data_IF_589384144450
#
_entry.id   IF_589384144450
#
_cell.length_a   1.000
_cell.length_b   1.000
_cell.length_c   1.000
_cell.angle_alpha   90.00
_cell.angle_beta   90.00
_cell.angle_gamma   90.00
#
_symmetry.space_group_name_H-M   'P 1'
#
loop_
_entity.id
_entity.type
_entity.pdbx_description
1 polymer ?
#
# COMPACT_ATOMS: atom_id res chain seq x y z
N UNK A 1 -20.34 7.45 25.85
CA UNK A 1 -20.80 7.61 24.62
C UNK A 1 -19.96 8.12 23.11
N UNK A 2 -19.15 7.28 22.70
CA UNK A 2 -18.38 7.88 21.62
C UNK A 2 -19.43 8.62 20.29
N UNK A 3 -18.92 9.05 20.05
CA UNK A 3 -19.35 10.21 18.75
C UNK A 3 -19.67 9.04 17.95
N UNK A 4 -20.88 8.91 17.28
CA UNK A 4 -21.12 7.88 15.97
C UNK A 4 -20.46 8.62 14.87
N UNK A 5 -19.80 8.40 14.35
CA UNK A 5 -19.16 8.53 12.37
C UNK A 5 -20.11 8.47 11.81
N UNK A 6 -20.89 9.56 11.03
CA UNK A 6 -21.38 9.55 10.33
C UNK A 6 -20.72 9.53 8.62
N UNK A 7 -21.96 9.21 7.78
CA UNK A 7 -21.20 8.91 6.07
C UNK A 7 -20.73 10.44 5.89
N UNK A 8 -21.42 11.64 6.46
CA UNK A 8 -21.11 13.11 5.95
C UNK A 8 -19.91 13.18 6.78
N UNK A 9 -19.45 12.50 7.73
CA UNK A 9 -17.92 12.80 8.56
C UNK A 9 -16.93 12.43 7.59
N UNK A 10 -17.27 11.39 6.90
CA UNK A 10 -16.08 10.50 6.29
C UNK A 10 -15.83 11.79 5.32
N UNK A 11 -17.29 11.94 4.35
CA UNK A 11 -17.22 13.09 3.37
C UNK A 11 -16.28 14.31 3.56
N UNK A 12 -16.75 14.81 4.82
CA UNK A 12 -16.11 15.93 4.99
C UNK A 12 -14.67 15.80 5.12
N UNK A 13 -14.49 14.80 5.57
CA UNK A 13 -13.01 14.34 6.10
C UNK A 13 -11.94 14.37 4.34
N UNK A 14 -12.55 13.33 3.92
CA UNK A 14 -12.11 13.20 2.30
C UNK A 14 -11.69 14.11 1.82
N UNK A 15 -12.92 14.90 1.37
CA UNK A 15 -12.62 16.53 1.11
C UNK A 15 -11.52 17.08 1.88
N UNK A 16 -12.21 17.68 2.94
CA UNK A 16 -10.94 18.42 3.73
C UNK A 16 -9.43 17.76 3.06
N UNK A 17 -9.20 16.83 3.28
CA UNK A 17 -7.79 15.70 3.02
C UNK A 17 -7.26 15.99 1.58
N UNK A 18 -8.19 16.07 0.80
CA UNK A 18 -7.86 16.57 -0.70
C UNK A 18 -7.90 17.64 -0.83
N UNK A 19 -8.50 18.85 -0.03
CA UNK A 19 -8.33 20.36 -0.45
C UNK A 19 -6.92 20.44 0.04
N UNK A 20 -6.41 20.30 1.28
CA UNK A 20 -5.11 20.50 2.13
C UNK A 20 -3.99 19.81 1.27
N UNK A 21 -3.91 19.23 0.37
CA UNK A 21 -2.97 18.17 -0.09
C UNK A 21 -2.36 18.34 -1.92
N UNK A 22 -3.70 18.57 -2.49
CA UNK A 22 -3.93 18.44 -4.00
C UNK A 22 -2.54 19.76 -4.23
N UNK A 23 -2.43 20.54 -3.46
CA UNK A 23 -1.66 21.79 -4.05
C UNK A 23 -0.32 21.49 -3.64
N UNK A 24 0.09 20.04 -2.62
CA UNK A 24 1.37 20.24 -2.47
C UNK A 24 2.09 19.49 -3.87
N UNK A 25 3.03 20.09 -4.24
CA UNK A 25 3.81 19.87 -5.02
C UNK A 25 5.79 19.15 -5.10
N UNK A 26 6.25 18.70 -5.43
CA UNK A 26 7.34 18.05 -5.16
C UNK A 26 7.47 16.62 -5.24
N UNK A 27 8.55 15.90 -5.03
CA UNK A 27 8.83 14.59 -5.78
C UNK A 27 9.12 14.45 -6.99
N UNK A 28 9.50 13.33 -7.11
CA UNK A 28 9.89 12.53 -8.68
C UNK A 28 8.60 11.30 -9.00
N UNK A 29 8.70 11.48 -10.07
CA UNK A 29 8.42 10.03 -10.72
C UNK A 29 9.12 9.33 -10.50
N UNK A 30 8.90 7.37 -10.45
CA UNK A 30 9.62 6.63 -10.52
C UNK A 30 9.73 6.69 -11.89
N UNK A 31 10.84 6.09 -12.58
CA UNK A 31 11.26 6.86 -13.74
C UNK A 31 12.55 5.78 -14.38
N UNK A 32 12.46 4.09 -13.41
CA UNK A 32 13.37 3.40 -14.10
C UNK A 32 12.93 2.38 -15.03
N UNK A 33 11.68 2.43 -15.47
CA UNK A 33 10.93 2.22 -16.58
C UNK A 33 9.87 3.09 -17.17
N UNK A 34 9.91 3.61 -18.63
CA UNK A 34 9.00 4.10 -19.21
C UNK A 34 7.72 4.63 -19.26
N UNK A 35 7.09 3.26 -18.82
CA UNK A 35 5.52 3.30 -18.04
C UNK A 35 5.34 4.38 -17.16
N UNK A 36 6.41 4.24 -16.07
CA UNK A 36 6.45 5.27 -14.63
C UNK A 36 6.83 6.55 -14.67
N UNK A 37 7.86 6.44 -15.89
CA UNK A 37 8.09 7.92 -15.64
C UNK A 37 7.38 9.12 -16.79
N UNK A 38 6.70 8.33 -17.39
CA UNK A 38 5.22 9.13 -18.10
C UNK A 38 4.00 9.16 -17.65
N UNK A 39 3.76 8.64 -16.18
CA UNK A 39 2.58 9.10 -15.45
C UNK A 39 2.71 10.71 -15.13
N UNK A 40 1.41 11.32 -15.56
CA UNK A 40 1.59 12.97 -15.80
C UNK A 40 1.42 12.61 -14.11
N UNK A 41 2.35 13.76 -13.81
CA UNK A 41 2.86 14.13 -12.10
C UNK A 41 1.81 14.86 -11.23
N UNK A 42 0.83 15.60 -11.80
CA UNK A 42 -0.47 16.34 -10.96
C UNK A 42 -1.60 15.25 -10.95
N UNK A 43 -1.39 13.99 -11.05
CA UNK A 43 -2.46 12.93 -10.76
C UNK A 43 -2.49 13.08 -9.34
N UNK A 44 -3.79 12.78 -8.52
CA UNK A 44 -3.83 12.67 -7.24
C UNK A 44 -5.30 12.85 -6.41
N UNK A 45 -5.39 11.86 -6.13
CA UNK A 45 -6.48 10.65 -5.70
C UNK A 45 -6.75 10.45 -3.94
N UNK A 46 -7.73 10.49 -3.72
CA UNK A 46 -8.62 9.91 -2.43
C UNK A 46 -9.64 9.15 -2.34
N UNK A 47 -9.74 7.76 -1.85
CA UNK A 47 -10.55 6.72 -2.09
C UNK A 47 -11.25 6.32 -0.81
N UNK A 48 -11.75 6.08 -0.28
CA UNK A 48 -12.12 5.45 1.05
C UNK A 48 -13.38 4.66 0.85
N UNK A 49 -13.45 2.86 0.59
CA UNK A 49 -14.38 2.18 0.62
C UNK A 49 -15.60 2.05 1.97
N UNK A 50 -16.37 2.24 2.61
CA UNK A 50 -16.70 1.97 3.48
C UNK A 50 -17.36 0.24 3.65
N UNK A 51 -17.50 -0.01 4.77
CA UNK A 51 -17.95 -1.75 4.99
C UNK A 51 -18.98 -1.81 4.69
N UNK A 52 -20.14 -1.02 3.53
CA UNK A 52 -21.37 -1.05 3.31
C UNK A 52 -21.23 -1.51 1.85
N UNK A 53 -19.72 -0.89 1.05
CA UNK A 53 -19.77 -0.89 -0.14
C UNK A 53 -19.31 0.41 -0.63
N UNK A 54 -20.02 1.19 0.12
CA UNK A 54 -19.98 2.97 -0.55
C UNK A 54 -18.79 3.48 -0.64
N UNK A 55 -18.58 3.97 -2.04
CA UNK A 55 -17.69 4.56 -1.79
C UNK A 55 -17.54 6.62 -1.85
N UNK A 56 -16.67 6.82 -1.27
CA UNK A 56 -16.20 8.26 -0.87
C UNK A 56 -14.82 8.76 -1.80
N UNK A 57 -14.61 9.61 -2.83
CA UNK A 57 -13.73 9.83 -3.37
C UNK A 57 -13.82 11.24 -3.78
N UNK A 58 -12.72 11.57 -4.09
CA UNK A 58 -12.34 13.13 -4.60
C UNK A 58 -10.59 12.84 -5.60
N UNK A 59 -10.88 13.40 -6.11
CA UNK A 59 -9.74 13.85 -7.54
C UNK A 59 -9.48 12.55 -8.33
N UNK A 60 -8.62 12.34 -9.26
CA UNK A 60 -8.37 11.37 -10.09
C UNK A 60 -8.59 9.84 -9.86
N UNK A 61 -9.57 9.33 -9.09
CA UNK A 61 -9.93 8.16 -8.43
C UNK A 61 -9.76 7.03 -9.46
N UNK A 62 -10.29 7.18 -10.54
CA UNK A 62 -10.56 6.44 -11.95
C UNK A 62 -9.64 6.04 -12.85
N UNK A 63 -8.18 6.78 -12.58
CA UNK A 63 -6.78 6.79 -13.24
C UNK A 63 -6.70 5.22 -13.07
N UNK A 64 -6.01 4.87 -13.83
CA UNK A 64 -5.21 3.55 -13.81
C UNK A 64 -3.48 3.14 -13.87
N UNK A 65 -3.05 3.10 -12.93
CA UNK A 65 -1.79 3.11 -12.30
C UNK A 65 -1.42 1.55 -12.18
N UNK A 66 -0.08 1.32 -11.97
CA UNK A 66 0.62 0.48 -11.78
C UNK A 66 0.42 0.11 -10.24
N UNK A 67 0.15 -1.41 -9.68
CA UNK A 67 0.05 -1.71 -8.48
C UNK A 67 1.10 -2.21 -7.50
N UNK A 68 2.26 -2.22 -8.20
CA UNK A 68 3.83 -2.22 -7.97
C UNK A 68 3.56 -2.69 -6.77
N UNK A 69 4.71 -2.77 -5.50
CA UNK A 69 4.34 -3.24 -4.23
C UNK A 69 3.53 -2.90 -3.15
N UNK A 70 2.12 -2.80 -3.66
CA UNK A 70 0.98 -2.58 -2.88
C UNK A 70 0.34 -4.23 -3.09
N UNK A 71 0.94 -4.92 -4.51
CA UNK A 71 0.23 -6.18 -4.96
C UNK A 71 0.85 -7.16 -3.91
N UNK A 72 1.83 -6.83 -2.67
CA UNK A 72 2.37 -7.95 -2.00
C UNK A 72 1.19 -7.99 -1.09
N UNK A 73 0.46 -7.44 -0.49
CA UNK A 73 -0.80 -7.43 0.56
C UNK A 73 -1.65 -8.64 -0.32
N UNK A 74 -2.23 -8.59 -1.28
CA UNK A 74 -2.85 -9.55 -1.77
C UNK A 74 -2.22 -10.96 -1.64
N UNK A 75 -1.10 -10.48 -2.34
CA UNK A 75 -0.18 -11.74 -2.69
C UNK A 75 0.04 -12.81 -1.03
N UNK A 76 0.21 -12.21 -0.21
CA UNK A 76 0.12 -12.59 0.97
C UNK A 76 -1.08 -12.98 1.86
N UNK A 77 -2.31 -12.62 1.60
CA UNK A 77 -3.78 -12.92 2.04
C UNK A 77 -3.75 -14.44 1.18
N UNK A 78 -3.83 -14.56 0.03
CA UNK A 78 -3.68 -15.55 -1.00
C UNK A 78 -2.45 -16.61 -0.28
N UNK A 79 -1.67 -16.33 -0.14
CA UNK A 79 -0.58 -17.50 0.29
C UNK A 79 -1.10 -18.29 1.99
N UNK A 80 -1.31 -17.04 2.65
CA UNK A 80 -1.51 -17.10 4.10
C UNK A 80 -3.06 -18.61 4.11
N UNK A 81 -4.36 -17.79 3.01
CA UNK A 81 -5.23 -18.88 2.88
C UNK A 81 -4.92 -20.19 2.10
N UNK A 82 -4.05 -20.58 1.59
CA UNK A 82 -3.27 -21.63 0.81
C UNK A 82 -2.35 -22.49 1.80
N UNK A 83 -1.78 -21.83 2.40
CA UNK A 83 -0.60 -22.50 3.32
C UNK A 83 -0.94 -21.91 5.06
N UNK A 84 -1.96 -21.35 5.14
CA UNK A 84 -2.16 -21.38 6.64
C UNK A 84 -1.19 -20.21 7.18
N UNK A 85 -1.55 -18.91 7.75
CA UNK A 85 -0.89 -17.93 8.63
C UNK A 85 0.33 -18.61 9.64
N UNK A 86 0.21 -19.54 9.68
CA UNK A 86 1.56 -20.50 10.95
C UNK A 86 2.53 -20.79 10.12
N UNK A 87 1.90 -21.39 8.46
CA UNK A 87 2.83 -21.82 7.61
C UNK A 87 4.27 -20.65 7.06
N UNK A 88 3.22 -19.60 6.62
CA UNK A 88 3.55 -18.17 5.67
C UNK A 88 4.67 -17.52 7.47
N UNK A 89 4.24 -17.67 8.42
CA UNK A 89 4.76 -17.07 9.75
C UNK A 89 6.24 -17.54 9.46
N UNK A 90 6.61 -18.93 9.59
CA UNK A 90 7.42 -19.86 9.97
C UNK A 90 8.61 -19.89 8.64
N UNK A 91 8.06 -19.41 7.56
CA UNK A 91 8.95 -19.50 6.01
C UNK A 91 9.18 -18.43 5.93
N UNK A 92 8.56 -17.28 5.70
CA UNK A 92 8.64 -16.02 6.08
C UNK A 92 9.20 -15.39 7.02
N UNK A 93 7.84 -15.02 8.14
CA UNK A 93 7.99 -14.01 9.26
C UNK A 93 7.10 -13.11 9.09
N UNK A 94 6.97 -11.97 10.27
CA UNK A 94 6.13 -11.13 10.02
C UNK A 94 6.67 -9.58 10.62
N UNK A 95 8.45 -10.06 10.94
CA UNK A 95 8.87 -8.45 11.68
C UNK A 95 9.66 -7.27 10.41
N UNK A 96 9.39 -6.32 11.32
CA UNK A 96 10.30 -5.29 10.18
C UNK A 96 11.54 -5.28 9.91
N UNK A 97 12.11 -5.65 8.80
CA UNK A 97 13.80 -5.42 8.98
C UNK A 97 14.62 -3.98 9.33
N UNK A 98 14.26 -2.90 9.61
CA UNK A 98 14.59 -2.08 9.67
C UNK A 98 15.54 -1.56 8.81
N UNK A 99 15.14 -1.86 7.40
CA UNK A 99 15.95 -2.01 6.52
C UNK A 99 15.72 -1.14 5.52
N UNK A 100 16.26 -1.11 3.99
CA UNK A 100 15.49 -0.91 2.80
C UNK A 100 14.76 -2.26 2.47
N UNK A 101 13.20 -1.86 1.67
CA UNK A 101 12.64 -3.21 0.96
C UNK A 101 13.43 -3.85 0.39
N UNK A 102 14.53 -3.66 -0.29
CA UNK A 102 15.51 -4.43 -1.15
C UNK A 102 16.66 -4.97 -0.47
N UNK A 103 16.80 -4.47 0.51
CA UNK A 103 18.10 -5.08 1.43
C UNK A 103 18.81 -6.18 1.58
N UNK A 104 19.97 -6.45 0.63
CA UNK A 104 19.85 -8.10 1.06
C UNK A 104 20.37 -8.17 2.22
N UNK A 105 21.05 -7.50 3.33
CA UNK A 105 21.74 -7.37 4.44
C UNK A 105 20.86 -7.74 5.48
N UNK A 106 19.29 -8.00 5.19
CA UNK A 106 18.10 -7.52 6.10
C UNK A 106 18.46 -9.69 5.57
N UNK A 107 18.32 -9.85 4.77
CA UNK A 107 18.67 -11.49 4.02
C UNK A 107 19.66 -12.35 5.27
N UNK A 108 21.14 -11.31 5.31
CA UNK A 108 22.21 -11.89 5.38
C UNK A 108 21.62 -11.81 6.77
N UNK A 109 21.15 -11.12 8.02
CA UNK A 109 21.15 -11.05 9.18
C UNK A 109 19.90 -12.19 9.72
N UNK A 110 18.58 -12.41 8.55
CA UNK A 110 17.75 -13.39 9.05
C UNK A 110 18.31 -14.33 8.12
N UNK A 111 18.73 -15.26 8.39
CA UNK A 111 19.64 -16.58 8.15
C UNK A 111 18.61 -17.62 7.26
N UNK A 112 17.87 -18.06 7.78
CA UNK A 112 16.53 -19.17 7.16
C UNK A 112 15.30 -18.73 6.12
N UNK A 113 15.59 -17.38 6.45
CA UNK A 113 13.69 -17.06 5.62
C UNK A 113 13.77 -15.17 5.52
N UNK A 114 13.10 -14.75 5.10
CA UNK A 114 13.35 -13.25 4.72
C UNK A 114 11.52 -12.94 5.41
N UNK A 115 12.53 -11.57 6.27
CA UNK A 115 11.32 -11.31 7.52
C UNK A 115 10.01 -10.82 7.63
N UNK A 116 9.43 -10.57 6.28
CA UNK A 116 7.97 -10.44 6.10
C UNK A 116 7.73 -10.47 4.54
N UNK A 117 6.68 -10.74 4.37
CA UNK A 117 6.08 -10.96 3.38
C UNK A 117 5.97 -9.48 2.59
N UNK A 118 6.44 -8.26 3.20
CA UNK A 118 6.28 -7.07 2.73
C UNK A 118 7.48 -6.31 2.16
N UNK A 119 8.67 -7.33 1.76
CA UNK A 119 9.77 -6.91 1.50
C UNK A 119 9.75 -7.53 0.14
N UNK A 120 10.89 -7.09 -0.80
CA UNK A 120 10.89 -7.96 -2.19
C UNK A 120 11.28 -8.98 -2.01
N UNK A 121 12.51 -9.79 -0.54
CA UNK A 121 12.73 -10.83 -0.12
C UNK A 121 11.56 -12.10 0.12
N UNK A 122 10.56 -11.13 0.64
CA UNK A 122 9.38 -12.16 1.21
C UNK A 122 8.36 -12.50 0.02
N UNK A 123 8.69 -11.04 -0.84
CA UNK A 123 7.56 -11.71 -1.81
C UNK A 123 7.39 -12.18 -2.58
N UNK A 124 9.00 -12.45 -2.87
CA UNK A 124 9.54 -13.71 -3.97
C UNK A 124 9.41 -14.90 -3.02
#
# INVERSE_FOLDING_TARGET
>A
MGQKLTKQDVRDAVQHAFEQTKAVTGGKNADYIPYLANVPSDLFGIAVCLPDGEIIAAGDTEYKFGIESVSKVPTAILTMNQYSPEEVLTKIGADATGLPFNSIMAILLEKDHPSTPLVNAGAI
#
